data_IF_193144096645
#
_entry.id   IF_193144096645
#
_cell.length_a   1.000
_cell.length_b   1.000
_cell.length_c   1.000
_cell.angle_alpha   90.00
_cell.angle_beta   90.00
_cell.angle_gamma   90.00
#
_symmetry.space_group_name_H-M   'P 1'
#
loop_
_entity.id
_entity.type
_entity.pdbx_description
1 polymer ?
#
# COMPACT_ATOMS: atom_id res chain seq x y z
N UNK A 1 -6.36 -28.07 -10.07
CA UNK A 1 -5.48 -26.98 -9.88
C UNK A 1 -5.99 -26.41 -8.09
N UNK A 2 -4.54 -26.35 -7.92
CA UNK A 2 -4.55 -26.17 -6.32
C UNK A 2 -3.97 -24.76 -6.51
N UNK A 3 -4.73 -23.80 -5.89
CA UNK A 3 -4.44 -22.55 -5.51
C UNK A 3 -3.78 -22.73 -4.44
N UNK A 4 -2.60 -22.38 -4.00
CA UNK A 4 -1.75 -22.27 -3.36
C UNK A 4 -1.37 -20.68 -2.36
N UNK A 5 -2.46 -20.40 -1.73
CA UNK A 5 -2.47 -19.05 -0.69
C UNK A 5 -1.50 -19.11 0.43
N UNK A 6 -0.75 -18.78 0.43
CA UNK A 6 0.15 -18.27 0.75
C UNK A 6 0.10 -17.17 2.18
N UNK A 7 -0.08 -17.57 3.56
CA UNK A 7 -0.03 -16.39 4.33
C UNK A 7 1.13 -16.45 5.39
N UNK A 8 2.15 -15.68 5.21
CA UNK A 8 3.22 -15.62 5.90
C UNK A 8 3.32 -15.25 7.38
N UNK A 9 2.31 -15.25 8.34
CA UNK A 9 1.93 -15.05 9.46
C UNK A 9 1.67 -16.09 10.06
N UNK A 10 1.37 -17.53 9.97
CA UNK A 10 0.97 -18.29 10.99
C UNK A 10 1.86 -19.49 11.11
N UNK A 11 3.36 -19.53 11.42
CA UNK A 11 4.11 -20.11 11.65
C UNK A 11 3.99 -21.94 12.69
N UNK A 12 2.67 -22.30 12.78
CA UNK A 12 2.40 -23.26 13.50
C UNK A 12 1.44 -23.81 12.68
N UNK A 13 1.12 -24.02 11.66
CA UNK A 13 0.71 -25.22 10.39
C UNK A 13 1.18 -26.14 10.31
N UNK A 14 0.97 -27.61 10.41
CA UNK A 14 2.02 -28.48 10.12
C UNK A 14 1.91 -28.10 8.55
N UNK A 15 2.99 -27.57 7.82
CA UNK A 15 3.36 -27.77 6.30
C UNK A 15 3.77 -28.98 6.11
N UNK A 16 3.06 -30.15 5.68
CA UNK A 16 3.46 -31.31 4.66
C UNK A 16 4.58 -30.58 3.27
N UNK A 17 4.32 -29.78 2.91
CA UNK A 17 4.99 -29.14 1.68
C UNK A 17 5.93 -28.12 1.82
N UNK A 18 6.64 -28.20 1.40
CA UNK A 18 8.25 -27.33 1.19
C UNK A 18 7.61 -26.20 -0.03
N UNK A 19 7.45 -24.94 0.19
CA UNK A 19 6.89 -24.10 -0.85
C UNK A 19 8.39 -23.95 -1.93
N UNK A 20 9.34 -24.01 -1.47
CA UNK A 20 10.66 -23.71 -1.85
C UNK A 20 11.10 -24.86 -3.23
N UNK A 21 10.69 -25.97 -2.49
CA UNK A 21 10.53 -27.33 -3.49
C UNK A 21 9.07 -27.95 -4.73
N UNK A 22 8.24 -27.18 -3.87
CA UNK A 22 7.16 -26.69 -5.56
C UNK A 22 7.24 -25.42 -6.10
N UNK A 23 8.04 -24.66 -5.66
CA UNK A 23 8.66 -23.87 -6.77
C UNK A 23 9.38 -23.78 -7.46
N UNK A 24 10.87 -25.14 -7.23
CA UNK A 24 10.94 -25.80 -7.78
C UNK A 24 10.96 -26.89 -9.09
N UNK A 25 10.00 -27.27 -8.14
CA UNK A 25 9.41 -28.31 -9.33
C UNK A 25 8.35 -27.66 -10.60
N UNK A 26 8.05 -26.98 -10.18
CA UNK A 26 6.93 -26.16 -10.95
C UNK A 26 8.25 -25.18 -12.57
N UNK A 27 8.78 -24.75 -11.69
CA UNK A 27 10.34 -24.28 -12.20
C UNK A 27 10.76 -25.45 -13.69
N UNK A 28 10.83 -26.52 -13.08
CA UNK A 28 11.45 -27.58 -14.15
C UNK A 28 9.86 -28.21 -14.83
N UNK A 29 9.01 -28.65 -14.00
CA UNK A 29 7.54 -28.64 -14.93
C UNK A 29 7.78 -27.78 -16.65
N UNK A 30 7.36 -26.52 -15.96
CA UNK A 30 7.62 -25.64 -17.24
C UNK A 30 8.69 -25.51 -18.07
N UNK A 31 10.37 -25.82 -17.65
CA UNK A 31 10.82 -26.07 -18.70
C UNK A 31 10.94 -26.88 -19.45
N UNK A 32 10.61 -27.96 -19.23
CA UNK A 32 9.99 -29.76 -19.97
C UNK A 32 8.63 -29.23 -20.54
N UNK A 33 7.75 -28.63 -20.93
CA UNK A 33 7.06 -28.48 -20.93
C UNK A 33 6.52 -26.73 -21.29
N UNK A 34 7.09 -26.04 -22.40
CA UNK A 34 7.47 -24.76 -22.60
C UNK A 34 5.76 -24.06 -22.86
N UNK A 35 5.10 -25.12 -23.40
CA UNK A 35 3.76 -25.34 -24.08
C UNK A 35 2.46 -25.04 -22.80
N UNK A 36 3.07 -25.46 -21.42
CA UNK A 36 1.60 -25.52 -20.45
C UNK A 36 2.37 -24.33 -19.44
N UNK A 37 3.19 -23.61 -19.70
CA UNK A 37 3.76 -22.72 -18.89
C UNK A 37 2.76 -20.84 -19.15
N UNK A 38 2.12 -20.68 -18.21
CA UNK A 38 1.75 -19.88 -18.07
C UNK A 38 2.20 -18.59 -18.11
N UNK A 39 1.67 -17.15 -18.53
CA UNK A 39 2.26 -15.94 -17.99
C UNK A 39 2.10 -15.53 -16.38
N UNK A 40 0.84 -15.87 -16.10
CA UNK A 40 0.37 -16.07 -14.24
C UNK A 40 1.73 -16.84 -13.48
N UNK A 41 2.18 -17.64 -14.15
CA UNK A 41 3.23 -18.80 -13.37
C UNK A 41 3.67 -17.79 -12.50
N UNK A 42 3.91 -18.56 -10.85
CA UNK A 42 4.72 -17.59 -9.95
C UNK A 42 6.35 -17.55 -9.99
N UNK A 43 6.71 -18.71 -11.23
CA UNK A 43 8.36 -18.68 -12.12
C UNK A 43 8.17 -17.64 -12.86
N UNK A 44 7.60 -17.16 -13.06
CA UNK A 44 7.47 -15.74 -14.32
C UNK A 44 7.54 -14.64 -13.47
N UNK A 45 7.58 -14.71 -12.36
CA UNK A 45 7.50 -12.80 -11.49
C UNK A 45 8.95 -12.34 -11.55
N UNK A 46 10.07 -13.17 -11.92
CA UNK A 46 11.19 -12.10 -12.04
C UNK A 46 11.90 -12.37 -13.21
N UNK A 47 11.10 -12.19 -14.49
CA UNK A 47 11.48 -12.93 -15.87
C UNK A 47 11.70 -11.63 -16.39
N UNK A 48 11.57 -10.26 -16.35
CA UNK A 48 11.21 -9.03 -17.29
C UNK A 48 13.14 -8.59 -17.54
N UNK A 49 13.28 -8.26 -18.87
CA UNK A 49 14.73 -7.66 -19.14
C UNK A 49 14.22 -6.36 -18.32
N UNK A 50 16.14 -5.78 -18.08
CA UNK A 50 15.97 -4.38 -17.56
C UNK A 50 15.12 -3.27 -18.79
N UNK A 51 14.64 -2.39 -18.18
CA UNK A 51 13.77 -1.35 -18.87
C UNK A 51 14.57 -0.18 -19.55
N UNK A 52 14.29 0.47 -20.24
CA UNK A 52 15.49 1.80 -20.76
C UNK A 52 14.87 3.15 -19.89
N UNK A 53 13.61 2.78 -19.76
CA UNK A 53 12.63 3.70 -19.13
C UNK A 53 11.53 3.10 -18.34
N UNK A 54 10.34 4.39 -17.46
CA UNK A 54 9.27 3.70 -16.95
C UNK A 54 8.33 4.70 -17.45
N UNK A 55 7.38 4.40 -18.13
CA UNK A 55 6.44 4.88 -19.22
C UNK A 55 5.24 5.53 -18.01
N UNK A 56 4.63 6.65 -18.44
CA UNK A 56 3.54 7.08 -17.56
C UNK A 56 1.86 6.38 -17.82
N UNK A 57 1.45 6.16 -17.14
CA UNK A 57 0.27 5.81 -16.93
C UNK A 57 -0.69 6.67 -16.55
N UNK A 58 -1.92 6.63 -17.32
CA UNK A 58 -2.93 7.12 -16.35
C UNK A 58 -3.68 6.49 -14.91
N UNK A 59 -3.80 6.99 -14.40
CA UNK A 59 -5.07 6.70 -13.08
C UNK A 59 -6.30 6.07 -13.16
N UNK A 60 -7.06 5.09 -13.11
CA UNK A 60 -8.36 4.79 -14.00
C UNK A 60 -8.94 5.81 -13.13
N UNK A 61 -8.87 6.25 -11.68
CA UNK A 61 -9.45 7.43 -10.98
C UNK A 61 -8.43 7.87 -10.00
N UNK A 62 -8.62 9.42 -10.50
CA UNK A 62 -7.35 10.64 -9.69
C UNK A 62 -6.84 10.01 -7.97
N UNK A 63 -5.57 9.74 -8.13
CA UNK A 63 -5.53 9.24 -6.47
C UNK A 63 -5.04 10.75 -5.33
N UNK A 64 -6.16 10.95 -5.04
CA UNK A 64 -6.14 12.57 -4.17
C UNK A 64 -5.19 11.97 -3.10
N UNK A 65 -4.44 13.35 -2.45
CA UNK A 65 -3.78 13.31 -1.09
C UNK A 65 -4.97 13.88 -0.18
N UNK A 66 -4.71 13.03 0.94
CA UNK A 66 -5.86 13.93 2.20
C UNK A 66 -5.03 14.37 2.92
N UNK A 67 -6.09 15.51 3.44
CA UNK A 67 -6.33 16.67 4.13
C UNK A 67 -5.58 16.33 5.38
N UNK A 68 -4.58 16.98 6.28
CA UNK A 68 -3.92 16.30 7.55
C UNK A 68 -4.65 17.47 8.88
N UNK A 69 -4.59 16.64 9.74
CA UNK A 69 -4.88 17.20 11.32
C UNK A 69 -4.06 16.58 12.36
N UNK A 70 -3.72 17.20 13.45
CA UNK A 70 -2.90 16.88 14.04
C UNK A 70 -3.17 17.14 15.75
N UNK A 71 -4.79 17.29 16.00
CA UNK A 71 -4.98 17.42 17.33
C UNK A 71 -6.61 17.30 17.42
N UNK A 72 -7.08 16.73 18.54
CA UNK A 72 -8.53 16.57 18.26
C UNK A 72 -9.78 17.35 17.92
N UNK A 73 -9.22 18.87 18.30
CA UNK A 73 -10.12 19.98 17.67
C UNK A 73 -10.33 19.63 16.50
N UNK A 74 -9.26 19.93 15.23
CA UNK A 74 -9.47 19.60 14.10
C UNK A 74 -9.93 18.26 13.25
N UNK A 75 -9.91 17.23 14.51
CA UNK A 75 -10.32 15.94 14.39
C UNK A 75 -11.99 16.37 14.60
N UNK A 76 -12.53 17.37 15.61
CA UNK A 76 -14.25 17.47 15.84
C UNK A 76 -14.50 17.91 14.60
N UNK A 77 -14.09 19.10 14.15
CA UNK A 77 -13.78 20.21 12.91
C UNK A 77 -14.05 18.97 11.57
N UNK A 78 -13.65 17.81 11.78
CA UNK A 78 -13.67 17.35 10.37
C UNK A 78 -14.87 16.49 10.43
N UNK A 79 -15.35 16.14 11.77
CA UNK A 79 -16.70 15.57 11.81
C UNK A 79 -17.68 16.55 11.82
N UNK A 80 -17.54 16.99 12.01
CA UNK A 80 -18.81 18.44 11.97
C UNK A 80 -18.87 18.97 10.70
N UNK A 81 -17.77 19.03 9.51
CA UNK A 81 -17.68 19.27 7.98
C UNK A 81 -18.78 18.07 7.24
N UNK A 82 -18.35 16.58 8.08
CA UNK A 82 -18.80 15.55 7.20
C UNK A 82 -20.32 15.78 7.42
N UNK A 83 -21.01 15.41 8.83
CA UNK A 83 -22.35 15.60 9.24
C UNK A 83 -23.68 17.02 8.53
N UNK A 84 -22.28 18.04 8.25
CA UNK A 84 -23.13 19.74 7.58
C UNK A 84 -23.14 18.94 6.01
N UNK A 85 -22.30 18.33 5.59
CA UNK A 85 -22.06 17.75 4.40
C UNK A 85 -22.99 16.41 4.03
N UNK A 86 -23.73 16.01 4.98
CA UNK A 86 -24.72 15.17 4.37
C UNK A 86 -26.35 15.41 4.39
N UNK A 87 -27.05 14.89 4.01
CA UNK A 87 -28.77 14.95 4.68
C UNK A 87 -28.94 14.78 6.11
N UNK A 88 -29.94 16.19 6.27
CA UNK A 88 -30.17 16.43 8.12
C UNK A 88 -30.52 14.61 8.28
N UNK A 89 -30.10 14.79 9.19
CA UNK A 89 -30.58 13.38 10.27
C UNK A 89 -29.72 11.73 9.81
N UNK A 90 -28.52 12.06 8.76
CA UNK A 90 -27.75 11.34 8.72
C UNK A 90 -26.72 10.85 9.82
N UNK A 91 -26.46 9.56 10.13
CA UNK A 91 -25.25 9.45 11.25
C UNK A 91 -24.50 8.67 10.46
N UNK A 92 -23.75 9.12 10.00
CA UNK A 92 -22.50 8.26 9.58
C UNK A 92 -21.35 7.54 10.32
N UNK A 93 -21.18 6.81 9.54
CA UNK A 93 -19.82 5.73 10.70
C UNK A 93 -18.59 5.73 9.81
N UNK A 94 -17.52 6.09 10.44
CA UNK A 94 -16.26 5.98 10.17
C UNK A 94 -15.33 4.87 10.33
N UNK A 95 -14.72 4.68 9.62
CA UNK A 95 -13.65 3.60 9.35
C UNK A 95 -11.75 3.81 9.50
N UNK A 96 -11.41 3.40 11.08
CA UNK A 96 -9.95 4.27 11.03
C UNK A 96 -9.38 2.87 11.03
N UNK A 97 -8.31 3.41 10.18
CA UNK A 97 -6.74 2.41 9.47
C UNK A 97 -5.34 2.96 9.64
N UNK A 98 -4.64 2.28 10.10
CA UNK A 98 -3.54 2.47 10.23
C UNK A 98 -2.74 3.74 9.18
N UNK A 99 -2.22 4.50 9.27
CA UNK A 99 -1.51 5.62 7.94
C UNK A 99 -0.04 4.82 7.47
N UNK A 100 -0.26 4.02 6.71
CA UNK A 100 0.90 2.81 6.10
C UNK A 100 2.00 4.58 5.82
N UNK A 101 3.36 4.00 5.83
CA UNK A 101 4.10 5.17 5.38
C UNK A 101 5.06 4.66 4.74
N UNK A 102 4.64 4.22 3.40
CA UNK A 102 5.71 3.79 1.97
C UNK A 102 5.54 4.19 1.04
N UNK A 103 5.41 4.03 -0.20
CA UNK A 103 4.89 4.21 -1.53
C UNK A 103 3.83 3.84 -2.30
N UNK A 104 2.78 4.82 -2.54
CA UNK A 104 1.56 4.47 -2.64
C UNK A 104 1.60 4.06 -4.62
N UNK A 105 0.79 3.01 -4.78
CA UNK A 105 0.63 2.57 -5.99
C UNK A 105 -0.79 2.40 -6.19
N UNK A 106 -1.49 2.40 -7.57
CA UNK A 106 -2.40 1.96 -8.09
C UNK A 106 -1.98 0.52 -8.89
N UNK A 107 -2.91 -0.63 -8.47
CA UNK A 107 -2.78 -2.29 -8.76
C UNK A 107 -4.14 -2.50 -9.20
N UNK A 108 -3.96 -2.98 -10.60
CA UNK A 108 -5.36 -3.41 -11.63
C UNK A 108 -5.09 -4.53 -11.77
N UNK A 109 -6.15 -5.24 -11.21
CA UNK A 109 -6.63 -6.62 -12.18
C UNK A 109 -8.00 -6.49 -12.79
N UNK A 110 -7.60 -7.38 -14.13
CA UNK A 110 -8.84 -7.46 -15.23
C UNK A 110 -9.60 -9.67 -15.29
N UNK A 111 -10.42 -9.65 -14.99
CA UNK A 111 -10.77 -11.24 -14.67
C UNK A 111 -10.03 -11.95 -14.14
N UNK A 112 -9.99 -11.55 -12.51
CA UNK A 112 -8.91 -12.04 -11.58
C UNK A 112 -7.22 -12.02 -11.77
N UNK A 113 -7.15 -11.49 -13.04
CA UNK A 113 -5.74 -11.51 -13.47
C UNK A 113 -5.12 -9.99 -12.93
N UNK A 114 -3.94 -10.29 -12.66
CA UNK A 114 -2.91 -8.83 -12.44
C UNK A 114 -2.91 -8.45 -13.62
N UNK A 115 -3.23 -7.23 -14.07
CA UNK A 115 -3.01 -6.74 -14.88
C UNK A 115 -1.93 -5.63 -15.25
N UNK A 116 -1.49 -4.82 -13.95
CA UNK A 116 -0.50 -3.86 -14.00
C UNK A 116 -0.33 -3.04 -12.53
N UNK A 117 0.38 -2.17 -12.80
CA UNK A 117 0.03 -0.69 -11.83
C UNK A 117 1.36 0.17 -11.79
N UNK A 118 0.69 0.78 -10.93
CA UNK A 118 1.33 2.35 -11.40
C UNK A 118 2.03 3.30 -9.42
N UNK A 119 2.90 3.80 -9.79
CA UNK A 119 3.35 4.94 -8.90
C UNK A 119 1.97 5.89 -9.04
N UNK A 120 1.65 6.21 -7.49
CA UNK A 120 1.13 7.77 -7.62
C UNK A 120 1.32 9.12 -8.28
N UNK A 121 2.47 8.97 -8.85
CA UNK A 121 2.81 10.56 -9.14
C UNK A 121 2.33 11.69 -9.20
N UNK A 122 1.58 12.09 -9.74
CA UNK A 122 1.26 13.80 -9.46
C UNK A 122 -0.25 13.26 -8.86
N UNK A 123 -1.00 12.26 -9.09
CA UNK A 123 -1.81 11.85 -8.41
C UNK A 123 -3.53 11.67 -9.66
N UNK A 124 -2.67 11.97 -10.80
CA UNK A 124 -3.26 11.91 -12.34
C UNK A 124 -3.19 10.86 -13.18
N UNK A 125 -1.38 11.04 -12.89
CA UNK A 125 -0.30 10.07 -14.08
C UNK A 125 0.43 9.87 -12.62
N UNK A 126 0.98 8.21 -12.79
CA UNK A 126 2.32 7.94 -12.23
C UNK A 126 3.32 7.16 -13.79
N UNK A 127 4.64 6.79 -12.72
CA UNK A 127 5.11 5.50 -13.77
C UNK A 127 4.67 3.98 -13.75
N UNK A 128 4.81 3.43 -14.89
CA UNK A 128 4.55 2.00 -15.01
C UNK A 128 5.08 1.25 -14.16
N UNK A 129 4.73 0.36 -12.90
CA UNK A 129 5.70 0.07 -12.53
C UNK A 129 5.59 -1.77 -12.48
N UNK A 130 4.69 -1.88 -13.23
CA UNK A 130 4.09 -3.38 -13.14
C UNK A 130 4.68 -4.74 -13.26
N UNK A 131 6.16 -4.46 -13.91
CA UNK A 131 7.11 -5.58 -14.02
C UNK A 131 7.58 -5.81 -12.20
N UNK A 132 7.99 -4.26 -11.58
CA UNK A 132 8.57 -4.29 -10.33
C UNK A 132 7.39 -4.96 -9.54
N UNK A 133 6.12 -4.97 -9.69
CA UNK A 133 4.81 -5.31 -8.94
C UNK A 133 4.93 -6.42 -8.67
N UNK A 134 4.89 -7.24 -9.94
CA UNK A 134 5.04 -8.75 -10.33
C UNK A 134 6.05 -9.06 -9.17
N UNK A 135 6.74 -8.94 -8.79
CA UNK A 135 8.08 -9.46 -7.85
C UNK A 135 7.76 -9.20 -6.51
N UNK A 136 6.71 -8.73 -6.11
CA UNK A 136 6.22 -8.49 -4.44
C UNK A 136 5.29 -9.81 -4.48
N UNK A 137 5.82 -10.65 -3.62
CA UNK A 137 5.38 -11.98 -3.52
C UNK A 137 4.18 -12.07 -2.59
N UNK A 138 3.64 -10.49 -1.81
CA UNK A 138 2.63 -10.82 -1.33
C UNK A 138 1.23 -10.38 -2.32
N UNK A 139 1.53 -10.19 -3.35
CA UNK A 139 0.53 -9.68 -4.37
C UNK A 139 -0.24 -11.04 -5.12
N UNK A 140 -0.87 -11.96 -5.11
CA UNK A 140 -1.34 -12.61 -6.07
C UNK A 140 -1.28 -12.08 -7.42
N UNK A 141 -1.10 -13.45 -8.58
CA UNK A 141 -1.09 -12.82 -9.90
C UNK A 141 -2.77 -13.44 -10.48
N UNK A 142 -3.16 -14.25 -9.45
CA UNK A 142 -4.20 -14.50 -9.85
C UNK A 142 -5.40 -14.51 -8.74
N UNK A 143 -6.73 -14.12 -8.51
CA UNK A 143 -7.67 -14.00 -7.68
C UNK A 143 -9.32 -14.28 -8.32
N UNK A 144 -10.18 -15.07 -7.38
CA UNK A 144 -11.28 -15.30 -7.72
C UNK A 144 -12.21 -14.15 -7.78
N UNK A 145 -11.80 -13.12 -8.72
CA UNK A 145 -12.78 -12.25 -9.15
C UNK A 145 -13.16 -12.14 -10.72
N UNK A 146 -14.21 -11.45 -11.25
CA UNK A 146 -14.55 -11.27 -12.65
C UNK A 146 -15.13 -9.65 -12.23
N UNK A 147 -14.24 -9.24 -13.73
CA UNK A 147 -14.24 -7.67 -14.59
C UNK A 147 -13.08 -7.55 -13.77
N UNK A 148 -13.09 -5.71 -14.13
CA UNK A 148 -12.20 -5.18 -13.62
C UNK A 148 -12.22 -4.88 -12.25
N UNK A 149 -10.80 -4.75 -11.49
CA UNK A 149 -10.62 -4.12 -10.27
C UNK A 149 -9.35 -3.30 -10.07
N UNK A 150 -9.77 -2.12 -9.41
CA UNK A 150 -8.69 -1.08 -9.41
C UNK A 150 -8.45 -1.26 -8.09
N UNK A 151 -6.99 -1.25 -7.09
CA UNK A 151 -7.13 -1.34 -5.78
C UNK A 151 -5.77 -0.19 -6.02
N UNK A 152 -5.88 0.64 -4.15
CA UNK A 152 -4.99 1.37 -4.19
C UNK A 152 -4.48 0.95 -3.09
N UNK A 153 -2.88 0.61 -2.63
CA UNK A 153 -2.09 0.19 -1.98
C UNK A 153 -1.31 1.29 -1.47
N UNK A 154 0.15 0.65 -0.26
CA UNK A 154 1.05 1.05 0.08
C UNK A 154 2.36 -0.24 0.31
N UNK A 155 3.11 0.31 -0.99
CA UNK A 155 4.19 -0.39 -0.79
C UNK A 155 4.98 -0.72 0.33
N UNK A 156 5.80 -0.94 0.96
CA UNK A 156 6.16 -1.10 2.16
C UNK A 156 7.44 -2.33 2.43
N UNK A 157 8.77 -1.78 3.08
CA UNK A 157 9.46 -2.61 3.81
C UNK A 157 9.55 -2.59 5.01
N UNK A 158 9.36 -3.39 5.30
CA UNK A 158 9.39 -4.11 6.88
C UNK A 158 10.85 -3.35 7.57
N UNK A 159 10.77 -3.12 8.84
CA UNK A 159 11.76 -2.91 9.96
C UNK A 159 13.03 -3.76 9.47
N UNK A 160 13.14 -4.70 9.94
CA UNK A 160 13.90 -6.28 9.94
C UNK A 160 14.86 -6.50 8.12
N UNK A 161 14.12 -6.26 6.90
CA UNK A 161 14.09 -6.05 6.10
C UNK A 161 15.32 -4.74 5.25
N UNK A 162 14.80 -3.83 5.64
CA UNK A 162 15.50 -2.69 5.41
C UNK A 162 17.05 -2.47 6.66
N UNK A 163 16.96 -3.13 7.54
CA UNK A 163 18.28 -3.63 8.62
C UNK A 163 18.83 -4.24 7.87
N UNK A 164 18.40 -5.74 7.34
CA UNK A 164 19.56 -6.66 6.37
C UNK A 164 19.48 -5.80 5.08
N UNK A 165 18.79 -5.05 4.45
CA UNK A 165 19.73 -4.44 3.03
C UNK A 165 20.39 -3.27 3.65
N UNK A 166 20.17 -2.62 4.68
CA UNK A 166 21.33 -1.61 5.13
C UNK A 166 23.03 -2.20 5.46
N UNK A 167 22.84 -3.24 6.03
CA UNK A 167 23.71 -3.96 6.34
C UNK A 167 25.17 -4.59 5.16
N UNK A 168 23.90 -5.07 3.93
CA UNK A 168 24.36 -5.56 2.50
C UNK A 168 25.67 -4.52 1.85
N UNK A 169 24.46 -2.93 2.44
CA UNK A 169 24.64 -1.57 1.59
C UNK A 169 26.20 -1.46 1.93
N UNK A 170 26.12 -1.41 3.47
CA UNK A 170 27.04 -0.79 3.83
C UNK A 170 28.29 -1.90 4.25
N UNK A 171 28.11 -2.93 3.59
CA UNK A 171 28.91 -4.06 3.03
C UNK A 171 30.32 -3.55 1.63
N UNK A 172 28.98 -3.27 1.08
CA UNK A 172 29.46 -2.75 -0.43
C UNK A 172 30.08 -1.13 -0.35
N UNK A 173 29.79 -0.60 0.84
CA UNK A 173 30.30 0.81 0.96
C UNK A 173 29.51 1.55 0.18
N UNK A 174 28.05 1.39 -0.19
CA UNK A 174 26.89 2.30 -0.92
C UNK A 174 26.56 3.16 0.54
N UNK A 175 25.74 4.34 -0.05
CA UNK A 175 24.95 5.09 1.07
C UNK A 175 23.75 4.11 1.77
N UNK A 176 23.82 4.16 3.15
CA UNK A 176 22.61 3.73 3.46
C UNK A 176 20.83 4.38 2.69
N UNK A 177 20.14 3.36 3.06
CA UNK A 177 18.35 4.15 2.98
C UNK A 177 18.26 4.66 5.18
N UNK A 178 17.44 5.47 4.84
CA UNK A 178 17.62 6.67 5.47
C UNK A 178 16.28 6.51 6.56
N UNK A 179 15.25 6.06 5.85
CA UNK A 179 13.97 5.52 5.54
C UNK A 179 13.11 4.32 5.46
N UNK A 180 11.81 3.94 5.43
CA UNK A 180 11.68 2.77 4.93
C UNK A 180 10.82 3.05 3.87
N UNK A 181 10.43 4.43 3.54
CA UNK A 181 9.25 4.95 2.85
C UNK A 181 10.42 5.14 1.42
N UNK A 182 11.63 5.70 1.78
CA UNK A 182 12.77 6.21 0.57
C UNK A 182 12.53 5.16 0.04
N UNK A 183 13.30 3.78 1.34
CA UNK A 183 13.43 2.63 0.12
C UNK A 183 12.64 1.75 -0.28
N UNK A 184 11.54 2.12 0.32
CA UNK A 184 10.27 1.58 -1.05
C UNK A 184 10.21 2.14 -2.15
N UNK A 185 10.15 3.56 -2.42
CA UNK A 185 9.90 4.46 -3.48
C UNK A 185 10.87 3.73 -4.72
N UNK A 186 12.37 4.23 -4.30
CA UNK A 186 13.38 4.21 -4.56
C UNK A 186 12.90 2.58 -5.33
N UNK A 187 13.19 1.83 -4.67
CA UNK A 187 13.21 0.33 -5.64
C UNK A 187 12.02 -0.31 -6.48
N UNK A 188 11.02 0.78 -5.94
CA UNK A 188 9.78 0.24 -7.25
C UNK A 188 10.21 1.40 -8.43
N UNK A 189 11.08 1.94 -8.35
CA UNK A 189 11.40 3.20 -9.37
C UNK A 189 12.95 1.93 -10.31
N UNK A 190 13.49 1.18 -9.60
CA UNK A 190 14.42 0.54 -10.46
C UNK A 190 14.26 0.30 -11.67
N UNK A 191 15.02 0.02 -12.76
CA UNK A 191 14.81 -0.44 -13.95
C UNK A 191 14.84 -2.22 -14.00
N UNK A 192 15.69 -2.82 -13.21
CA UNK A 192 15.98 -4.25 -13.26
C UNK A 192 14.58 -4.76 -12.42
N UNK A 193 13.81 -5.33 -12.36
CA UNK A 193 12.84 -5.85 -11.72
C UNK A 193 13.65 -7.09 -11.29
N UNK A 194 14.94 -7.67 -11.21
CA UNK A 194 15.56 -8.45 -10.56
C UNK A 194 16.19 -7.89 -9.46
N UNK A 195 16.94 -7.07 -9.58
CA UNK A 195 17.21 -6.45 -8.48
C UNK A 195 15.99 -5.66 -6.95
N UNK A 196 14.67 -5.54 -7.60
CA UNK A 196 13.64 -4.78 -7.23
C UNK A 196 13.37 -6.71 -6.28
N UNK A 197 13.40 -7.41 -6.71
CA UNK A 197 13.10 -9.43 -6.09
C UNK A 197 13.89 -9.00 -4.91
N UNK A 198 15.07 -8.65 -4.77
CA UNK A 198 16.00 -8.86 -3.78
C UNK A 198 15.49 -7.32 -2.65
N UNK A 199 14.82 -6.25 -2.92
CA UNK A 199 14.19 -5.92 -1.27
C UNK A 199 13.39 -5.84 -1.02
N UNK A 200 12.60 -7.61 -1.39
CA UNK A 200 11.49 -7.81 0.15
C UNK A 200 10.58 -7.05 0.36
N UNK A 201 10.06 -6.12 -0.86
CA UNK A 201 8.61 -5.51 -0.70
C UNK A 201 7.79 -6.07 -0.52
N UNK A 202 6.48 -5.59 0.48
CA UNK A 202 5.40 -5.99 0.26
C UNK A 202 4.37 -4.51 0.29
N UNK A 203 3.19 -5.36 -0.73
CA UNK A 203 1.95 -4.22 -0.87
C UNK A 203 1.11 -4.69 0.50
N UNK A 204 0.25 -3.38 0.89
CA UNK A 204 -0.71 -3.65 2.01
C UNK A 204 -1.72 -2.37 0.94
N UNK A 205 -2.92 -3.19 1.00
CA UNK A 205 -4.13 -2.89 0.10
C UNK A 205 -5.41 -1.37 0.95
N UNK A 206 -5.41 -0.64 0.88
CA UNK A 206 -6.09 0.18 1.70
C UNK A 206 -7.43 1.23 1.18
N UNK A 207 -7.40 0.55 -0.22
CA UNK A 207 -8.74 0.74 -0.80
C UNK A 207 -8.77 0.01 -1.97
N UNK A 208 -10.48 -0.46 -2.68
CA UNK A 208 -10.82 -0.67 -3.71
C UNK A 208 -11.59 0.30 -4.39
N UNK A 209 -11.62 1.16 -5.47
CA UNK A 209 -12.37 1.59 -6.42
C UNK A 209 -13.56 1.43 -6.55
N UNK A 210 -14.02 -0.11 -7.29
CA UNK A 210 -15.43 -0.66 -7.24
C UNK A 210 -15.98 -0.80 -5.94
N UNK A 211 -17.11 -0.66 -6.54
CA UNK A 211 -18.11 -0.92 -5.18
C UNK A 211 -18.14 -2.77 -4.58
N UNK A 212 -17.62 -2.95 -3.49
CA UNK A 212 -17.56 -4.73 -3.45
C UNK A 212 -18.69 -5.04 -2.37
N UNK A 213 -19.42 -3.49 -1.89
CA UNK A 213 -20.42 -3.98 -0.72
C UNK A 213 -20.95 -3.08 0.00
N UNK A 214 -21.10 -1.76 -0.74
CA UNK A 214 -21.84 -0.61 -0.49
C UNK A 214 -20.98 0.20 0.71
N UNK A 215 -19.64 -0.07 1.64
CA UNK A 215 -18.93 0.73 2.02
C UNK A 215 -17.05 0.20 2.23
N UNK A 216 -16.35 1.02 2.82
CA UNK A 216 -15.09 1.14 2.30
C UNK A 216 -14.69 -0.13 3.41
N UNK A 217 -14.99 -0.20 4.50
CA UNK A 217 -14.41 -1.89 5.37
C UNK A 217 -15.09 -3.01 4.57
N UNK A 218 -16.17 -2.88 4.12
CA UNK A 218 -16.59 -3.96 3.46
C UNK A 218 -15.73 -4.16 2.26
N UNK A 219 -15.52 -3.44 1.51
CA UNK A 219 -14.58 -3.52 0.78
C UNK A 219 -13.04 -4.06 0.85
N UNK A 220 -12.69 -3.59 1.97
CA UNK A 220 -11.87 -4.02 2.59
C UNK A 220 -11.26 -5.75 2.80
N UNK A 221 -12.69 -6.01 4.12
CA UNK A 221 -12.95 -7.45 3.97
C UNK A 221 -13.03 -8.30 3.40
N UNK A 222 -13.64 -7.71 2.28
CA UNK A 222 -13.75 -8.66 0.74
C UNK A 222 -12.42 -8.93 0.00
N UNK A 223 -11.79 -7.71 -0.04
CA UNK A 223 -10.07 -8.05 -0.54
C UNK A 223 -9.38 -8.85 0.26
N UNK A 224 -9.91 -9.29 1.51
CA UNK A 224 -8.89 -9.80 2.16
C UNK A 224 -8.93 -11.51 1.76
N UNK A 225 -10.76 -11.59 1.75
CA UNK A 225 -11.41 -13.30 1.22
C UNK A 225 -10.69 -13.36 -0.07
N UNK A 226 -10.41 -12.15 -0.93
CA UNK A 226 -9.70 -12.76 -2.30
C UNK A 226 -8.08 -13.54 -2.55
N UNK A 227 -7.40 -12.92 -1.05
CA UNK A 227 -6.45 -13.20 -0.96
C UNK A 227 -5.21 -12.25 -1.22
N UNK A 228 -6.17 -11.39 -1.08
CA UNK A 228 -5.32 -9.65 -1.34
C UNK A 228 -4.53 -9.40 0.18
N UNK A 229 -3.79 -8.53 0.18
CA UNK A 229 -3.04 -8.47 1.14
C UNK A 229 -3.36 -7.08 2.07
N UNK A 230 -4.34 -7.05 2.58
CA UNK A 230 -5.00 -5.86 3.37
C UNK A 230 -4.36 -5.55 4.54
N UNK A 231 -3.78 -4.49 5.59
CA UNK A 231 -3.48 -4.10 6.72
C UNK A 231 -4.45 -4.82 8.28
N UNK A 232 -5.35 -5.63 7.79
CA UNK A 232 -6.73 -5.98 8.70
C UNK A 232 -6.99 -5.42 10.01
N UNK A 233 -6.91 -4.34 10.38
CA UNK A 233 -6.27 -3.69 11.18
C UNK A 233 -7.68 -2.15 10.91
N UNK A 234 -8.84 -2.57 10.52
CA UNK A 234 -9.44 -1.24 10.42
C UNK A 234 -10.78 -1.75 11.47
N UNK A 235 -11.00 -0.41 12.30
CA UNK A 235 -11.83 -0.36 13.32
C UNK A 235 -13.21 1.03 12.95
N UNK A 236 -14.48 0.50 12.99
CA UNK A 236 -15.52 1.19 12.68
C UNK A 236 -15.92 1.71 14.28
N UNK A 237 -16.37 3.33 13.71
CA UNK A 237 -16.78 4.52 15.08
C UNK A 237 -17.80 5.00 14.38
N UNK A 238 -18.85 5.34 15.37
CA UNK A 238 -19.84 6.23 14.94
C UNK A 238 -19.79 7.49 16.28
N UNK A 239 -18.74 7.62 17.09
CA UNK A 239 -19.17 8.70 17.37
C UNK A 239 -17.41 9.22 17.74
N UNK A 240 -17.12 10.21 18.01
CA UNK A 240 -15.65 11.29 18.58
C UNK A 240 -14.97 10.66 19.29
N UNK A 241 -15.69 10.01 20.61
CA UNK A 241 -15.34 9.28 21.48
C UNK A 241 -14.63 7.74 21.57
N UNK A 242 -15.34 6.79 20.63
CA UNK A 242 -14.84 5.88 19.39
C UNK A 242 -13.62 6.02 18.78
N UNK A 243 -13.86 7.81 18.03
CA UNK A 243 -12.41 7.81 16.88
C UNK A 243 -11.45 8.07 17.96
N UNK A 244 -11.12 8.79 18.96
CA UNK A 244 -10.19 9.34 19.48
C UNK A 244 -9.74 8.07 19.99
N UNK A 245 -10.42 7.08 20.51
CA UNK A 245 -9.78 5.78 21.18
C UNK A 245 -9.45 4.55 20.13
N UNK A 246 -10.09 4.75 18.69
CA UNK A 246 -9.41 3.64 17.59
C UNK A 246 -8.06 4.66 17.06
N UNK A 247 -8.10 6.06 17.24
CA UNK A 247 -6.46 6.75 16.85
C UNK A 247 -5.48 6.68 17.88
N UNK A 248 -5.97 6.45 19.42
CA UNK A 248 -4.71 6.05 20.48
C UNK A 248 -4.32 4.81 20.21
N UNK A 249 -5.64 3.64 20.09
CA UNK A 249 -5.23 2.35 19.51
C UNK A 249 -4.09 2.25 18.95
N UNK A 250 -4.49 3.10 17.81
CA UNK A 250 -3.53 2.80 16.63
C UNK A 250 -2.04 3.33 16.87
N UNK A 251 -2.19 4.45 17.62
CA UNK A 251 -0.36 4.92 18.07
C UNK A 251 0.46 4.31 19.21
N UNK A 252 -0.27 3.79 20.25
CA UNK A 252 -0.17 2.63 21.09
C UNK A 252 0.74 1.75 20.61
N UNK A 253 0.07 1.21 19.73
CA UNK A 253 0.81 0.00 18.57
C UNK A 253 1.72 0.25 18.10
N UNK A 254 1.95 1.39 17.30
CA UNK A 254 3.28 2.07 16.63
C UNK A 254 4.47 1.53 16.57
N UNK A 255 4.66 0.98 17.21
CA UNK A 255 6.00 0.24 17.49
C UNK A 255 6.13 -1.27 16.91
N UNK A 256 4.30 -1.75 17.28
CA UNK A 256 4.23 -3.07 17.22
C UNK A 256 3.97 -3.91 15.42
N UNK A 257 4.17 -2.53 14.52
CA UNK A 257 4.18 -2.78 13.36
C UNK A 257 4.99 -3.66 12.68
N UNK A 258 5.17 -4.25 11.72
CA UNK A 258 6.56 -4.84 10.97
C UNK A 258 6.92 -3.74 10.29
N UNK A 259 6.33 -2.09 9.68
CA UNK A 259 6.14 -1.64 9.15
C UNK A 259 6.12 -0.11 9.21
N UNK A 260 6.48 0.65 9.06
CA UNK A 260 6.12 2.24 9.66
C UNK A 260 4.79 2.79 9.41
N UNK A 261 4.04 3.36 10.41
CA UNK A 261 3.30 4.41 10.05
C UNK A 261 3.16 5.81 10.67
N UNK A 262 2.83 6.68 10.63
CA UNK A 262 2.73 7.84 10.36
C UNK A 262 1.57 9.11 11.07
N UNK A 263 0.66 7.74 11.43
CA UNK A 263 -1.20 8.66 11.28
C UNK A 263 -1.52 7.31 11.22
N UNK A 264 -2.90 7.59 11.56
CA UNK A 264 -4.40 7.02 11.19
C UNK A 264 -5.22 7.75 10.45
N UNK A 265 -5.76 6.81 9.79
CA UNK A 265 -6.41 7.59 8.73
C UNK A 265 -8.15 7.36 8.73
N UNK A 266 -8.79 8.23 8.60
CA UNK A 266 -10.22 8.36 9.05
C UNK A 266 -11.22 8.42 7.78
N UNK A 267 -11.87 7.66 7.81
CA UNK A 267 -12.50 7.54 6.38
C UNK A 267 -14.64 7.40 6.86
N UNK A 268 -14.78 8.27 5.85
CA UNK A 268 -16.54 7.52 6.37
C UNK A 268 -16.55 6.51 5.41
N UNK A 269 -17.62 6.02 6.27
CA UNK A 269 -17.57 4.15 5.93
C UNK A 269 -18.22 3.83 4.89
N UNK A 270 -19.76 4.39 4.62
CA UNK A 270 -20.27 4.45 3.25
C UNK A 270 -19.91 5.30 2.32
N UNK A 271 -19.74 4.58 1.46
CA UNK A 271 -19.48 4.81 -0.19
C UNK A 271 -20.52 5.43 -0.59
N UNK A 272 -22.01 5.55 -0.25
CA UNK A 272 -22.78 6.87 -1.06
C UNK A 272 -22.76 7.74 -0.35
N UNK A 273 -22.26 7.50 0.97
CA UNK A 273 -22.12 9.26 1.67
C UNK A 273 -20.86 9.68 1.51
N UNK A 274 -19.53 9.00 1.26
CA UNK A 274 -18.52 9.56 0.31
C UNK A 274 -19.04 10.03 -0.92
N UNK A 275 -19.70 9.18 -1.66
CA UNK A 275 -20.36 10.07 -2.89
C UNK A 275 -20.79 11.61 -2.46
N UNK A 276 -22.10 11.73 -2.05
CA UNK A 276 -22.42 13.20 -1.19
C UNK A 276 -21.57 13.51 -1.05
N UNK A 277 -20.74 14.00 -0.42
CA UNK A 277 -19.54 14.37 0.33
C UNK A 277 -18.55 15.17 -0.56
N UNK A 278 -18.36 14.20 -1.49
CA UNK A 278 -17.53 14.43 -2.79
C UNK A 278 -15.91 15.10 -2.18
N UNK A 279 -15.55 15.43 -3.18
CA UNK A 279 -14.17 15.89 -2.99
C UNK A 279 -13.68 17.54 -3.25
N UNK A 280 -12.62 18.18 -2.88
CA UNK A 280 -12.19 19.53 -3.42
C UNK A 280 -10.65 19.08 -4.30
N UNK A 281 -10.39 20.36 -4.97
CA UNK A 281 -9.59 19.77 -6.27
C UNK A 281 -7.87 18.62 -5.64
N UNK A 282 -7.96 18.67 -4.27
CA UNK A 282 -6.92 18.40 -3.59
C UNK A 282 -6.98 17.28 -2.71
N UNK A 283 -8.42 16.77 -2.27
CA UNK A 283 -8.43 16.31 -1.00
C UNK A 283 -9.77 15.96 -1.07
N UNK A 284 -10.33 14.44 -0.66
CA UNK A 284 -11.72 14.16 -0.54
C UNK A 284 -12.08 14.95 1.06
N UNK A 285 -13.39 15.05 0.57
CA UNK A 285 -14.26 15.85 1.91
C UNK A 285 -14.22 14.52 3.15
N UNK A 286 -14.48 13.03 2.43
CA UNK A 286 -15.17 11.94 3.47
C UNK A 286 -13.84 11.19 4.03
N UNK A 287 -12.62 12.19 4.19
CA UNK A 287 -11.50 11.38 4.44
C UNK A 287 -10.19 12.53 5.28
N UNK A 288 -9.50 12.37 6.15
CA UNK A 288 -9.39 12.79 6.40
C UNK A 288 -7.45 11.74 7.39
N UNK A 289 -6.20 12.49 7.44
CA UNK A 289 -5.12 12.14 7.97
C UNK A 289 -4.73 12.51 9.15
N UNK A 290 -4.93 11.91 10.35
CA UNK A 290 -4.40 12.37 11.65
C UNK A 290 -3.21 11.93 11.98
N UNK A 291 -2.41 13.20 11.85
CA UNK A 291 -0.85 12.69 11.70
C UNK A 291 -0.23 12.31 13.59
N UNK A 292 0.42 11.35 14.04
CA UNK A 292 0.78 11.18 14.80
C UNK A 292 1.99 12.46 15.33
N UNK A 293 2.31 12.81 16.59
CA UNK A 293 3.61 13.36 16.98
C UNK A 293 4.67 12.82 16.54
N UNK A 294 6.03 13.85 15.60
CA UNK A 294 6.69 13.42 15.00
C UNK A 294 8.11 12.87 16.15
N UNK A 295 8.18 11.72 16.28
CA UNK A 295 9.43 11.58 16.81
C UNK A 295 10.97 12.62 16.66
N UNK A 296 10.86 13.26 17.62
CA UNK A 296 12.29 14.13 17.86
C UNK A 296 12.96 13.92 18.59
N UNK A 297 14.41 14.03 17.80
CA UNK A 297 15.25 13.32 18.14
C UNK A 297 17.02 14.91 18.44
N UNK A 298 17.41 14.71 19.16
CA UNK A 298 18.41 15.60 19.34
C UNK A 298 19.77 15.52 18.82
N UNK A 299 20.30 16.72 17.73
CA UNK A 299 21.63 16.56 17.42
C UNK A 299 22.08 17.69 16.86
N UNK A 300 23.40 17.60 16.55
CA UNK A 300 24.53 18.78 16.69
C UNK A 300 24.45 19.04 15.07
N UNK A 301 23.86 20.07 14.70
CA UNK A 301 24.07 21.17 13.13
C UNK A 301 25.70 21.00 13.58
N UNK A 302 26.02 20.32 11.73
CA UNK A 302 27.34 20.65 12.09
C UNK A 302 27.38 21.71 10.87
N UNK A 303 27.14 21.42 10.25
CA UNK A 303 27.19 22.45 8.63
C UNK A 303 25.75 22.55 8.10
N UNK A 304 25.42 23.70 7.27
CA UNK A 304 24.18 24.50 6.14
C UNK A 304 24.76 24.08 4.98
N UNK A 305 24.90 23.17 4.15
CA UNK A 305 25.23 23.30 2.75
C UNK A 305 23.90 23.68 1.54
N UNK A 306 23.89 24.77 0.89
CA UNK A 306 23.47 25.75 0.08
C UNK A 306 23.20 24.94 -1.25
N UNK A 307 22.18 24.17 -1.78
CA UNK A 307 22.13 23.41 -2.87
C UNK A 307 21.21 23.97 -3.95
N UNK A 308 21.52 24.12 -5.16
CA UNK A 308 20.18 24.49 -6.08
C UNK A 308 19.62 22.68 -6.50
N UNK A 309 18.28 23.02 -6.10
CA UNK A 309 17.00 21.64 -6.19
C UNK A 309 16.83 21.90 -8.50
N UNK A 310 16.26 20.90 -8.59
CA UNK A 310 16.00 20.64 -9.96
C UNK A 310 15.17 21.53 -10.50
N UNK A 311 13.94 22.74 -9.50
CA UNK A 311 13.53 22.98 -10.09
C UNK A 311 14.22 25.00 -9.93
N UNK A 312 15.16 24.48 -9.51
CA UNK A 312 15.92 26.00 -9.59
C UNK A 312 15.84 26.46 -7.98
N UNK A 313 14.86 26.07 -6.99
CA UNK A 313 15.02 26.61 -6.12
C UNK A 313 15.81 26.20 -5.46
N UNK A 314 16.76 27.46 -3.78
CA UNK A 314 18.23 27.16 -3.09
C UNK A 314 17.20 26.36 -2.15
#
# INVERSE_FOLDING_TARGET
RAVVAWDPVDSNAPSAIDPAALYAELARLEAEHPELASADSPTRRVGGAPRTDLKTVEHVVPMMSLDNTYDQKELDEFVRRVHAGLPHGATPAFCVEPKLDGASVEILYRDGKFAGGSTRGDGVAGEDISENLRTIRSLPMTIEHTGPLTLRGEVVIYRRDLEAINQERAAAGEPLFANPRNAAAGSLRMIDPREVAKRRLRALIWQVVEDLGGSHSAGLDRLAELGLPTHRQHRICRNPGELSAAIAAIEDKRKDFPYEIDGAVVKVDSLSEQAVLGATAKFPRWAIAYKFSAERAVTRLLDIIVQVGRTGAL
#
